data_IF_894901606983
#
_entry.id   IF_894901606983
#
_cell.length_a   1.000
_cell.length_b   1.000
_cell.length_c   1.000
_cell.angle_alpha   90.00
_cell.angle_beta   90.00
_cell.angle_gamma   90.00
#
_symmetry.space_group_name_H-M   'P 1'
#
loop_
_entity.id
_entity.type
_entity.pdbx_description
1 polymer ?
#
# COMPACT_ATOMS: atom_id res chain seq x y z
N UNK A 1 7.53 10.15 7.89
CA UNK A 1 6.49 9.39 7.50
C UNK A 1 5.48 9.92 9.31
N UNK A 2 5.85 9.47 9.87
CA UNK A 2 5.27 9.98 11.24
C UNK A 2 4.85 11.86 11.28
N UNK A 3 5.40 13.03 11.09
CA UNK A 3 5.09 13.68 10.88
C UNK A 3 3.82 14.07 10.07
N UNK A 4 3.89 13.37 8.72
CA UNK A 4 2.38 13.73 8.22
C UNK A 4 0.92 12.70 8.83
N UNK A 5 1.53 11.77 9.49
CA UNK A 5 0.13 11.02 10.28
C UNK A 5 0.00 11.71 11.39
N UNK A 6 1.08 12.45 12.30
CA UNK A 6 0.74 13.55 13.12
C UNK A 6 -0.15 14.99 12.85
N UNK A 7 0.13 15.16 11.30
CA UNK A 7 -0.51 16.23 11.19
C UNK A 7 -2.60 16.46 10.93
N UNK A 8 -2.16 14.61 10.32
CA UNK A 8 -3.54 13.95 9.66
C UNK A 8 -4.37 13.91 10.86
N UNK A 9 -3.66 12.98 12.17
CA UNK A 9 -4.28 12.54 13.46
C UNK A 9 -4.81 14.20 14.34
N UNK A 10 -4.05 15.12 14.41
CA UNK A 10 -4.54 15.76 15.62
C UNK A 10 -4.37 17.60 14.77
N UNK A 11 -4.31 17.57 13.59
CA UNK A 11 -4.38 18.55 13.10
C UNK A 11 -5.39 18.79 11.95
N UNK A 12 -6.16 17.59 11.84
CA UNK A 12 -7.35 17.56 9.90
C UNK A 12 -8.48 16.73 10.96
N UNK A 13 -9.36 17.45 10.49
CA UNK A 13 -10.81 16.38 10.63
C UNK A 13 -10.79 15.51 9.67
N UNK A 14 -9.93 15.15 8.61
CA UNK A 14 -10.15 14.00 7.95
C UNK A 14 -10.30 12.75 8.07
N UNK A 15 -11.16 12.00 7.78
CA UNK A 15 -11.66 10.79 7.66
C UNK A 15 -10.72 9.47 7.49
N UNK A 16 -10.03 9.83 6.56
CA UNK A 16 -9.35 8.94 5.96
C UNK A 16 -7.94 9.40 5.71
N UNK A 17 -6.40 9.04 5.53
CA UNK A 17 -5.14 8.79 5.21
C UNK A 17 -4.78 7.88 4.30
N UNK A 18 -4.61 8.70 2.86
CA UNK A 18 -4.33 8.26 1.66
C UNK A 18 -2.60 8.27 1.88
N UNK A 19 -2.07 7.15 1.61
CA UNK A 19 -0.13 7.19 1.37
C UNK A 19 -0.45 6.76 -0.26
N UNK A 20 0.84 7.72 -1.40
CA UNK A 20 0.78 7.43 -2.45
C UNK A 20 2.26 7.70 -2.66
N UNK A 21 2.95 6.58 -3.10
CA UNK A 21 4.25 7.12 -3.61
C UNK A 21 4.50 7.85 -5.28
N UNK A 22 5.33 8.81 -4.81
CA UNK A 22 5.50 10.07 -5.80
C UNK A 22 5.77 9.04 -7.23
N UNK A 23 5.87 8.24 -7.56
CA UNK A 23 6.29 7.40 -8.61
C UNK A 23 4.90 6.10 -9.20
N UNK A 24 4.12 6.32 -8.38
CA UNK A 24 2.95 5.69 -8.68
C UNK A 24 1.85 5.76 -9.59
N UNK A 25 1.47 5.32 -10.61
CA UNK A 25 0.47 6.32 -11.16
C UNK A 25 -0.72 5.31 -10.96
N UNK A 26 -1.96 5.89 -10.95
CA UNK A 26 -2.91 5.56 -10.54
C UNK A 26 -4.06 6.51 -11.48
N UNK A 27 -5.09 5.67 -11.46
CA UNK A 27 -6.71 6.50 -11.62
C UNK A 27 -7.61 7.10 -10.59
N UNK A 28 -7.78 7.87 -10.72
CA UNK A 28 -8.70 8.58 -9.11
C UNK A 28 -10.02 7.57 -8.90
N UNK A 29 -10.22 7.09 -9.34
CA UNK A 29 -11.49 6.07 -9.25
C UNK A 29 -10.96 4.96 -8.52
N UNK A 30 -10.03 4.81 -8.68
CA UNK A 30 -9.14 3.86 -8.11
C UNK A 30 -9.74 4.36 -6.05
N UNK A 31 -9.15 5.34 -5.80
CA UNK A 31 -9.25 6.03 -4.67
C UNK A 31 -10.93 5.57 -4.58
N UNK A 32 -11.61 6.25 -5.33
CA UNK A 32 -12.94 6.02 -4.99
C UNK A 32 -13.43 4.36 -4.85
N UNK A 33 -13.28 3.70 -5.22
CA UNK A 33 -13.06 2.12 -5.14
C UNK A 33 -12.69 1.93 -4.08
N UNK A 34 -11.71 2.55 -3.46
CA UNK A 34 -11.07 2.03 -2.35
C UNK A 34 -12.26 2.59 -0.63
N UNK A 35 -12.02 3.59 -0.76
CA UNK A 35 -13.32 4.10 0.00
C UNK A 35 -14.77 3.73 -0.30
N UNK A 36 -15.25 3.06 -1.75
CA UNK A 36 -16.15 2.72 -1.52
C UNK A 36 -16.45 1.32 -0.84
N UNK A 37 -15.17 0.19 -0.79
CA UNK A 37 -15.13 -1.08 -0.13
C UNK A 37 -14.92 -1.09 1.38
N UNK A 38 -15.23 -0.07 2.44
CA UNK A 38 -14.73 0.83 3.24
C UNK A 38 -14.00 -0.24 4.86
N UNK A 39 -13.17 -0.89 3.83
CA UNK A 39 -12.40 -0.85 5.45
C UNK A 39 -11.27 -0.67 5.88
N UNK A 40 -10.80 -0.92 7.09
CA UNK A 40 -10.12 -0.44 8.06
C UNK A 40 -8.87 0.34 7.68
N UNK A 41 -8.18 -0.72 7.04
CA UNK A 41 -6.77 -0.17 6.37
C UNK A 41 -6.66 -1.30 5.09
N UNK A 42 -7.15 -0.32 3.52
CA UNK A 42 -6.67 -1.20 2.16
C UNK A 42 -5.57 -0.68 1.37
N UNK A 43 -5.12 -0.90 0.52
CA UNK A 43 -4.35 -1.34 -0.83
C UNK A 43 -4.54 -1.51 -2.16
N UNK A 44 -3.51 -0.62 -3.33
CA UNK A 44 -3.94 -1.04 -4.10
C UNK A 44 -2.57 -2.25 -4.73
N UNK A 45 -2.45 -2.97 -5.00
CA UNK A 45 -1.34 -3.72 -5.47
C UNK A 45 -0.90 -3.01 -6.16
N UNK A 46 0.52 -2.77 -6.12
CA UNK A 46 1.52 -1.97 -7.28
C UNK A 46 2.70 -3.38 -7.67
N UNK A 47 3.57 -2.82 -8.67
CA UNK A 47 4.22 -4.15 -9.11
C UNK A 47 5.48 -3.35 -8.42
N UNK A 48 6.07 -4.54 -8.02
CA UNK A 48 7.66 -4.53 -7.42
C UNK A 48 8.63 -3.66 -8.37
N UNK A 49 9.97 -3.14 -8.15
CA UNK A 49 10.91 -2.25 -8.94
C UNK A 49 11.79 -3.47 -9.68
N UNK A 50 11.27 -4.88 -9.10
CA UNK A 50 12.51 -5.45 -9.87
C UNK A 50 11.61 -6.67 -10.98
N UNK A 51 12.75 -6.61 -11.51
CA UNK A 51 12.16 -7.71 -12.94
C UNK A 51 12.42 -9.26 -12.57
N UNK A 52 11.38 -10.13 -12.46
CA UNK A 52 11.82 -11.68 -12.25
C UNK A 52 11.97 -12.60 -13.35
N UNK A 53 13.53 -12.28 -13.45
CA UNK A 53 14.04 -13.13 -14.84
C UNK A 53 13.60 -14.44 -15.08
N UNK A 54 13.19 -15.25 -13.29
CA UNK A 54 13.19 -16.59 -13.47
C UNK A 54 11.79 -17.01 -13.69
N UNK A 55 10.64 -16.30 -13.57
CA UNK A 55 9.56 -15.92 -13.94
C UNK A 55 9.32 -15.92 -15.25
N UNK A 56 9.79 -15.30 -16.28
CA UNK A 56 10.16 -15.00 -17.87
C UNK A 56 10.70 -16.30 -18.42
N UNK A 57 12.00 -16.76 -17.64
CA UNK A 57 12.26 -18.14 -18.14
C UNK A 57 11.65 -18.66 -17.97
N UNK A 58 10.90 -19.67 -17.15
CA UNK A 58 10.35 -20.49 -16.62
C UNK A 58 8.25 -20.09 -17.67
N UNK A 59 7.99 -19.20 -17.98
CA UNK A 59 6.93 -19.04 -18.95
C UNK A 59 7.46 -19.46 -20.36
N UNK A 60 8.49 -18.76 -20.80
CA UNK A 60 9.25 -19.12 -21.97
C UNK A 60 9.46 -20.46 -22.21
N UNK A 61 10.27 -21.46 -21.18
CA UNK A 61 10.11 -22.79 -20.74
C UNK A 61 9.16 -23.62 -21.66
N UNK A 62 7.52 -22.94 -21.27
CA UNK A 62 6.47 -23.58 -21.00
C UNK A 62 5.54 -23.58 -22.66
N UNK A 63 5.45 -22.09 -22.88
CA UNK A 63 5.38 -21.73 -24.28
C UNK A 63 6.59 -20.39 -25.29
N UNK A 64 7.30 -21.21 -26.06
CA UNK A 64 8.46 -20.16 -26.35
C UNK A 64 8.12 -19.08 -27.84
N UNK A 65 6.72 -19.32 -27.69
CA UNK A 65 5.93 -18.30 -28.93
C UNK A 65 5.46 -17.26 -28.13
N UNK A 66 5.70 -16.79 -26.84
CA UNK A 66 5.35 -15.79 -26.12
C UNK A 66 5.56 -14.50 -26.93
N UNK A 67 4.59 -13.82 -27.65
CA UNK A 67 5.47 -12.37 -27.96
C UNK A 67 5.86 -11.93 -26.96
N UNK A 68 7.40 -10.75 -27.42
CA UNK A 68 8.42 -9.51 -26.32
C UNK A 68 7.06 -8.82 -26.04
N UNK A 69 6.24 -8.06 -26.67
CA UNK A 69 5.10 -7.35 -25.99
C UNK A 69 4.54 -7.84 -24.95
N UNK A 70 4.49 -9.50 -24.15
CA UNK A 70 4.50 -9.87 -22.75
C UNK A 70 4.92 -10.28 -21.93
N UNK A 71 6.27 -9.90 -22.12
CA UNK A 71 7.27 -9.97 -21.27
C UNK A 71 7.16 -9.54 -20.06
N UNK A 72 6.89 -7.89 -20.48
CA UNK A 72 6.70 -7.01 -18.93
C UNK A 72 5.53 -7.94 -18.28
N UNK A 73 4.38 -8.27 -18.35
CA UNK A 73 3.46 -9.08 -17.69
C UNK A 73 3.67 -9.77 -17.35
N UNK A 74 4.41 -10.70 -17.66
CA UNK A 74 5.30 -12.03 -17.29
C UNK A 74 6.48 -11.73 -16.12
N UNK A 75 7.05 -10.66 -15.97
CA UNK A 75 8.26 -10.27 -15.53
C UNK A 75 8.16 -9.58 -13.45
N UNK A 76 6.26 -8.93 -14.25
CA UNK A 76 6.02 -8.24 -12.54
C UNK A 76 5.90 -8.92 -11.60
N UNK A 77 6.46 -8.73 -10.36
CA UNK A 77 5.93 -9.45 -8.73
C UNK A 77 4.71 -7.91 -7.75
N UNK A 78 3.75 -8.16 -7.27
CA UNK A 78 3.20 -7.21 -6.78
C UNK A 78 3.45 -7.22 -5.44
N UNK A 79 3.50 -6.20 -4.67
CA UNK A 79 3.46 -5.58 -3.39
C UNK A 79 2.68 -5.70 -2.93
N UNK A 80 2.49 -7.09 -2.36
CA UNK A 80 1.50 -7.45 -1.11
C UNK A 80 1.88 -9.28 -0.81
N UNK A 81 1.58 -9.31 0.82
CA UNK A 81 1.38 -11.00 0.80
C UNK A 81 0.22 -11.57 1.41
N UNK A 82 -0.48 -12.35 0.68
CA UNK A 82 -1.56 -12.95 0.61
C UNK A 82 -1.26 -14.04 2.40
N UNK A 83 -2.68 -13.80 3.05
CA UNK A 83 -2.93 -15.04 3.97
C UNK A 83 -2.42 -16.34 3.90
N UNK A 84 -1.51 -16.98 4.50
CA UNK A 84 -0.92 -18.25 4.32
C UNK A 84 -2.36 -18.95 3.79
N UNK A 85 -1.73 -20.18 2.83
CA UNK A 85 -2.33 -21.08 2.45
C UNK A 85 -3.58 -20.57 0.88
N UNK A 86 -3.36 -19.27 0.76
CA UNK A 86 -4.25 -18.48 -0.44
C UNK A 86 -3.04 -19.04 -1.54
N UNK A 87 -3.87 -19.74 -2.11
CA UNK A 87 -2.89 -20.21 -3.39
C UNK A 87 -3.40 -19.47 -4.97
N UNK A 88 -4.76 -19.37 -5.20
CA UNK A 88 -5.57 -18.49 -6.38
C UNK A 88 -6.29 -17.28 -5.41
N UNK A 89 -6.36 -16.52 -5.85
CA UNK A 89 -7.22 -15.27 -5.39
C UNK A 89 -7.89 -14.46 -6.63
N UNK A 90 -8.92 -14.06 -6.66
CA UNK A 90 -9.43 -13.12 -7.64
C UNK A 90 -8.99 -11.41 -7.65
N UNK A 91 -8.77 -10.98 -8.52
CA UNK A 91 -8.31 -9.35 -8.62
C UNK A 91 -8.99 -8.68 -8.62
N UNK A 92 -10.37 -9.29 -8.62
CA UNK A 92 -11.80 -8.79 -8.46
C UNK A 92 -12.51 -7.62 -7.42
N UNK A 93 -11.84 -8.58 -6.32
CA UNK A 93 -12.20 -8.74 -4.86
C UNK A 93 -11.67 -8.60 -3.83
N UNK A 94 -11.50 -7.71 -2.87
CA UNK A 94 -10.69 -7.70 -1.40
C UNK A 94 -10.22 -8.77 -1.62
N UNK A 95 -9.10 -8.94 -1.07
CA UNK A 95 -7.60 -9.74 -0.55
C UNK A 95 -7.82 -9.68 0.88
N UNK A 96 -7.57 -10.39 1.89
CA UNK A 96 -6.99 -10.20 2.86
C UNK A 96 -5.46 -10.36 2.70
N UNK A 97 -4.43 -9.83 3.62
CA UNK A 97 -2.92 -10.09 3.17
C UNK A 97 -2.35 -9.86 4.51
N UNK A 98 -1.56 -10.28 4.57
CA UNK A 98 -0.52 -10.37 5.65
C UNK A 98 0.50 -9.00 6.18
N UNK A 99 1.01 -8.74 4.54
CA UNK A 99 1.37 -7.30 4.51
C UNK A 99 0.78 -6.76 3.02
N UNK A 100 1.06 -5.08 3.78
CA UNK A 100 0.61 -4.24 2.21
C UNK A 100 1.72 -3.49 2.16
N UNK A 101 2.03 -3.06 0.65
CA UNK A 101 2.97 -1.79 0.92
C UNK A 101 2.27 -0.44 0.86
N UNK A 102 2.84 0.35 1.64
CA UNK A 102 2.17 1.62 1.75
C UNK A 102 2.41 2.75 0.54
N UNK A 103 2.64 2.33 -0.49
CA UNK A 103 3.14 3.17 -1.78
C UNK A 103 1.69 3.28 -2.59
N UNK A 104 0.78 2.70 -2.17
CA UNK A 104 -0.84 3.26 -2.48
C UNK A 104 -1.57 2.40 -1.44
N UNK A 105 -1.98 2.98 -0.20
CA UNK A 105 -2.42 2.78 1.13
C UNK A 105 -3.81 3.70 1.98
N UNK A 106 -4.69 2.92 1.80
CA UNK A 106 -5.84 4.16 2.50
C UNK A 106 -6.03 3.51 3.99
N UNK A 107 -6.23 4.52 4.76
CA UNK A 107 -6.41 3.99 6.50
C UNK A 107 -7.64 4.61 6.68
N UNK A 108 -8.10 4.46 7.61
CA UNK A 108 -9.59 4.97 8.37
C UNK A 108 -8.84 5.80 9.96
N UNK A 109 -9.23 6.85 10.41
CA UNK A 109 -8.66 7.59 10.86
C UNK A 109 -8.64 7.02 12.37
N UNK A 110 -9.81 5.65 12.48
CA UNK A 110 -10.43 4.85 13.59
C UNK A 110 -9.40 4.21 14.26
N UNK A 111 -8.27 3.75 12.69
CA UNK A 111 -7.12 2.45 13.07
C UNK A 111 -6.42 3.38 14.01
N UNK A 112 -5.94 4.67 13.74
CA UNK A 112 -5.00 5.58 14.57
C UNK A 112 -5.34 5.54 15.95
N UNK A 113 -6.97 5.60 16.31
CA UNK A 113 -7.34 5.66 17.29
C UNK A 113 -7.63 4.37 18.36
N UNK A 114 -7.66 3.44 17.43
CA UNK A 114 -7.55 2.28 18.21
C UNK A 114 -5.82 1.50 18.58
N UNK A 115 -4.70 2.16 17.16
CA UNK A 115 -3.47 1.88 17.61
C UNK A 115 -2.58 2.57 19.04
N UNK A 116 -3.33 4.00 19.01
CA UNK A 116 -2.68 4.70 20.31
C UNK A 116 -3.57 4.08 21.48
N UNK A 117 -4.31 3.48 21.47
CA UNK A 117 -5.32 3.06 23.06
C UNK A 117 -4.54 1.74 23.07
N UNK A 118 -4.10 1.28 22.40
CA UNK A 118 -3.39 -0.29 22.71
C UNK A 118 -2.06 -0.62 22.62
N UNK A 119 -1.53 0.46 22.12
CA UNK A 119 0.48 1.20 22.26
C UNK A 119 0.37 2.61 22.68
N UNK A 120 -0.03 2.92 24.31
CA UNK A 120 0.06 4.07 24.09
C UNK A 120 1.56 4.40 24.21
N UNK A 121 2.81 3.83 24.12
CA UNK A 121 3.76 4.22 23.81
C UNK A 121 4.31 4.67 22.56
N UNK A 122 3.89 4.31 22.28
CA UNK A 122 3.57 4.09 20.11
C UNK A 122 3.52 5.71 19.51
N UNK A 123 3.11 6.49 20.19
CA UNK A 123 2.61 7.94 19.52
C UNK A 123 3.40 8.23 18.54
N UNK A 124 2.35 8.80 17.73
CA UNK A 124 2.68 9.58 16.56
C UNK A 124 3.29 10.46 16.71
N UNK A 125 4.43 10.72 17.21
CA UNK A 125 4.75 12.23 16.79
C UNK A 125 5.84 12.73 16.24
N UNK A 126 6.27 13.81 15.71
CA UNK A 126 7.28 13.98 14.93
C UNK A 126 8.84 14.05 15.39
N UNK A 127 9.05 12.76 15.27
CA UNK A 127 10.85 12.46 15.10
C UNK A 127 11.62 13.30 14.24
N UNK A 128 11.65 14.14 14.41
CA UNK A 128 12.14 15.39 13.96
C UNK A 128 13.42 15.55 14.68
N UNK A 129 14.26 16.29 14.12
CA UNK A 129 15.60 17.14 14.72
C UNK A 129 14.90 18.53 14.34
N UNK A 130 14.80 19.34 15.41
CA UNK A 130 14.35 20.70 15.37
C UNK A 130 13.17 20.68 15.13
N UNK A 131 12.32 20.67 16.12
CA UNK A 131 11.17 20.58 16.57
C UNK A 131 10.64 22.17 15.99
N UNK A 132 11.47 23.53 15.86
CA UNK A 132 10.72 24.67 15.82
C UNK A 132 10.70 24.76 13.97
N UNK A 133 11.35 23.71 13.46
CA UNK A 133 11.14 23.76 12.10
C UNK A 133 9.97 22.80 11.22
N UNK A 134 9.07 21.78 12.45
CA UNK A 134 8.32 21.15 11.75
C UNK A 134 7.16 21.24 12.95
N UNK A 135 6.77 22.25 13.15
CA UNK A 135 5.54 22.12 14.28
C UNK A 135 6.14 22.27 15.93
N UNK A 136 7.49 22.73 15.90
CA UNK A 136 8.00 22.89 17.12
C UNK A 136 7.31 23.51 17.66
N UNK A 137 7.41 24.38 18.77
CA UNK A 137 6.41 24.64 20.17
C UNK A 137 4.83 25.09 19.69
#
# INVERSE_FOLDING_TARGET
MNYLVDEFYHRSDCTHLLFIDADIAFNPQDVVALLALDKEIIGGPYPKKSIEWNQLHKALQKNPEIPASDYEKLTGAMVFNPVAGTSKFSITEPLPVMDLGTGFMLIKREVFEKFEQAYPENMYKPDHVGQANFGGD
#
